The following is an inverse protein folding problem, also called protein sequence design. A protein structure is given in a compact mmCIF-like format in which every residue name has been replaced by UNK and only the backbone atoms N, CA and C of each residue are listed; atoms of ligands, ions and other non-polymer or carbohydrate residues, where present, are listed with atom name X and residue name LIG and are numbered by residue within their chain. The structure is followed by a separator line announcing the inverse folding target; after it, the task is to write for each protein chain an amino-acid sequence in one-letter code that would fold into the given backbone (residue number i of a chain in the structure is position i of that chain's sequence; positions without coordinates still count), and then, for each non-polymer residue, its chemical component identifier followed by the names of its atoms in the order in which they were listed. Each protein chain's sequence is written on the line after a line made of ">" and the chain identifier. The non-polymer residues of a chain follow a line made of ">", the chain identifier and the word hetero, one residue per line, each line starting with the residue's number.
data_IF_361219939093
#
_entry.id   IF_361219939093
#
_cell.length_a   1.000
_cell.length_b   1.000
_cell.length_c   1.000
_cell.angle_alpha   90.00
_cell.angle_beta   90.00
_cell.angle_gamma   90.00
#
_symmetry.space_group_name_H-M   'P 1'
#
loop_
_entity.id
_entity.type
_entity.pdbx_description
1 polymer ?
#
# COMPACT_ATOMS: atom_id res chain seq x y z
N UNK A 1 -31.39 0.98 -16.83
CA UNK A 1 -30.44 2.06 -16.23
C UNK A 1 -29.51 0.85 -16.03
N UNK A 2 -27.94 1.62 -16.47
CA UNK A 2 -27.20 0.13 -16.39
C UNK A 2 -26.91 0.49 -14.73
N UNK A 3 -26.30 -0.66 -14.06
CA UNK A 3 -26.47 -0.97 -12.99
C UNK A 3 -25.00 -0.65 -12.31
N UNK A 4 -24.91 -0.21 -10.83
CA UNK A 4 -23.86 -0.12 -10.22
C UNK A 4 -23.90 -1.01 -9.06
N UNK A 5 -22.87 -0.86 -8.08
CA UNK A 5 -22.85 -1.76 -6.84
C UNK A 5 -21.83 -1.17 -5.84
N UNK A 6 -21.99 -1.75 -4.73
CA UNK A 6 -20.89 -1.31 -3.67
C UNK A 6 -21.10 -1.88 -2.49
N UNK A 7 -19.53 -2.38 -2.02
CA UNK A 7 -19.35 -3.48 -1.47
C UNK A 7 -19.11 -2.67 -0.19
N UNK A 8 -20.14 -2.52 1.42
CA UNK A 8 -19.79 -1.64 2.21
C UNK A 8 -19.34 -3.01 3.66
N UNK A 9 -18.64 -2.79 4.42
CA UNK A 9 -17.90 -3.05 5.50
C UNK A 9 -18.57 -3.02 6.80
N UNK A 10 -19.53 -3.38 8.06
CA UNK A 10 -19.75 -2.45 8.97
C UNK A 10 -18.34 -1.80 10.00
N UNK A 11 -18.45 -0.37 10.25
CA UNK A 11 -17.36 -0.27 10.76
C UNK A 11 -16.78 -0.69 12.15
N UNK A 12 -17.95 -1.33 13.19
CA UNK A 12 -17.74 -1.74 14.07
C UNK A 12 -17.62 -3.40 14.26
N UNK A 13 -17.76 -4.41 12.71
CA UNK A 13 -17.75 -5.45 12.72
C UNK A 13 -17.51 -5.58 11.28
N UNK A 14 -15.71 -5.92 11.22
CA UNK A 14 -15.20 -5.76 9.80
C UNK A 14 -15.74 -6.68 9.11
N UNK A 15 -16.21 -8.21 9.58
CA UNK A 15 -16.38 -9.34 8.83
C UNK A 15 -17.78 -9.28 8.47
N UNK A 16 -18.72 -8.36 8.79
CA UNK A 16 -19.76 -8.21 8.53
C UNK A 16 -20.07 -7.02 7.59
N UNK A 17 -20.65 -7.68 6.24
CA UNK A 17 -20.28 -6.81 4.85
C UNK A 17 -22.05 -6.92 4.40
N UNK A 18 -21.64 -5.98 3.29
CA UNK A 18 -23.24 -5.61 2.53
C UNK A 18 -23.34 -5.27 1.05
N UNK A 19 -23.70 -5.66 0.23
CA UNK A 19 -23.35 -5.43 -0.92
C UNK A 19 -25.41 -4.64 -1.11
N UNK A 20 -24.86 -3.49 -1.77
CA UNK A 20 -25.72 -2.58 -2.10
C UNK A 20 -25.94 -2.55 -3.85
N UNK A 21 -26.73 -2.51 -4.66
CA UNK A 21 -27.11 -1.86 -6.11
C UNK A 21 -27.72 -0.76 -5.89
N UNK A 22 -27.26 0.53 -7.08
CA UNK A 22 -27.78 1.54 -7.38
C UNK A 22 -27.77 1.38 -8.73
N UNK A 23 -27.83 3.05 -9.28
CA UNK A 23 -28.42 3.51 -10.48
C UNK A 23 -26.43 3.90 -10.71
N UNK A 24 -25.94 3.84 -11.63
CA UNK A 24 -25.18 4.60 -12.23
C UNK A 24 -25.30 6.25 -11.83
N UNK A 25 -24.16 6.57 -11.05
CA UNK A 25 -24.12 8.18 -11.00
C UNK A 25 -24.39 8.92 -12.04
N UNK A 26 -25.67 10.06 -11.87
CA UNK A 26 -25.24 11.15 -13.31
C UNK A 26 -24.31 12.42 -12.87
N UNK A 27 -24.08 13.01 -13.52
CA UNK A 27 -22.82 14.14 -13.88
C UNK A 27 -23.09 14.87 -13.39
N UNK A 28 -23.46 15.90 -12.62
CA UNK A 28 -22.37 18.01 -12.45
C UNK A 28 -21.58 18.60 -13.19
N UNK A 29 -21.77 19.29 -13.95
CA UNK A 29 -20.57 20.23 -13.79
C UNK A 29 -19.31 20.32 -13.50
N UNK A 30 -18.37 20.46 -13.64
CA UNK A 30 -16.81 19.89 -13.68
C UNK A 30 -16.62 18.51 -12.65
N UNK A 31 -17.52 17.25 -12.96
CA UNK A 31 -17.39 15.93 -12.45
C UNK A 31 -17.29 15.08 -13.82
N UNK A 32 -16.16 14.12 -13.25
CA UNK A 32 -16.19 13.38 -14.64
C UNK A 32 -16.04 11.63 -13.55
N UNK A 33 -16.80 10.48 -14.46
CA UNK A 33 -17.42 9.32 -13.81
C UNK A 33 -16.10 8.70 -14.02
N UNK A 34 -15.93 7.67 -13.56
CA UNK A 34 -14.93 6.73 -13.23
C UNK A 34 -15.77 5.01 -13.55
N UNK A 35 -15.37 4.95 -13.83
CA UNK A 35 -15.97 3.16 -13.94
C UNK A 35 -14.61 2.20 -13.37
N UNK A 36 -14.96 1.77 -12.09
CA UNK A 36 -13.86 0.93 -11.71
C UNK A 36 -13.70 -0.27 -12.28
N UNK A 37 -12.47 -0.86 -12.75
CA UNK A 37 -12.74 -1.52 -13.57
C UNK A 37 -11.70 -3.57 -12.36
N UNK A 38 -10.57 -3.18 -12.16
CA UNK A 38 -9.44 -3.93 -11.72
C UNK A 38 -8.86 -3.02 -10.20
N UNK A 39 -8.68 -3.85 -9.20
CA UNK A 39 -8.76 -3.39 -7.77
C UNK A 39 -8.29 -4.76 -7.29
N UNK A 40 -6.97 -4.24 -5.85
CA UNK A 40 -6.74 -5.33 -5.34
C UNK A 40 -6.84 -5.13 -3.62
N UNK A 41 -6.95 -6.35 -3.12
CA UNK A 41 -6.58 -6.87 -1.89
C UNK A 41 -5.32 -7.30 -1.15
N UNK A 42 -5.27 -6.65 -0.03
CA UNK A 42 -4.01 -7.09 0.82
C UNK A 42 -4.48 -6.85 1.98
N UNK A 43 -3.38 -6.94 2.74
CA UNK A 43 -3.34 -6.82 4.47
C UNK A 43 -3.74 -5.33 4.87
N UNK A 44 -2.92 -4.25 3.75
CA UNK A 44 -3.02 -2.82 3.94
C UNK A 44 -4.46 -2.14 3.77
N UNK A 45 -5.21 -3.37 3.35
CA UNK A 45 -6.83 -2.61 3.09
C UNK A 45 -7.46 -2.74 4.47
N UNK A 46 -6.87 -4.11 4.92
CA UNK A 46 -7.47 -4.34 6.65
C UNK A 46 -6.96 -3.18 7.38
N UNK A 47 -6.04 -3.06 7.18
CA UNK A 47 -5.32 -1.48 7.76
C UNK A 47 -6.11 -0.26 7.66
N UNK A 48 -6.32 0.03 6.52
CA UNK A 48 -6.79 1.21 6.04
C UNK A 48 -8.62 1.04 6.65
N UNK A 49 -9.36 -0.02 6.80
CA UNK A 49 -10.41 -0.32 8.02
C UNK A 49 -10.17 -0.12 9.27
N UNK A 50 -9.11 -0.43 9.69
CA UNK A 50 -8.70 -0.44 11.46
C UNK A 50 -8.80 0.80 11.68
N UNK A 51 -7.96 1.89 10.97
CA UNK A 51 -7.38 3.21 10.90
C UNK A 51 -8.44 3.86 10.77
N UNK A 52 -9.55 3.48 10.03
CA UNK A 52 -10.83 4.63 9.87
C UNK A 52 -11.23 5.76 9.98
N UNK A 53 -11.32 5.64 11.10
CA UNK A 53 -11.74 6.80 12.37
C UNK A 53 -10.30 7.63 12.56
N UNK A 54 -9.49 6.79 12.72
CA UNK A 54 -7.99 7.93 14.03
C UNK A 54 -7.39 8.20 12.70
N UNK A 55 -7.05 7.46 10.92
CA UNK A 55 -6.74 8.22 10.04
C UNK A 55 -7.61 8.17 9.10
N UNK A 56 -8.84 8.81 9.21
CA UNK A 56 -9.86 9.45 8.24
C UNK A 56 -10.53 8.96 6.92
N UNK A 57 -9.76 7.54 6.73
CA UNK A 57 -10.03 6.46 5.70
C UNK A 57 -11.26 6.80 5.27
N UNK A 58 -12.21 6.13 5.91
CA UNK A 58 -13.83 6.58 5.73
C UNK A 58 -13.93 7.77 5.32
N UNK A 59 -13.30 8.54 5.50
CA UNK A 59 -14.12 9.76 4.53
C UNK A 59 -13.85 10.13 3.51
N UNK A 60 -12.70 8.96 2.62
CA UNK A 60 -12.46 9.34 1.40
C UNK A 60 -13.70 8.68 0.33
N UNK A 61 -14.55 7.91 0.95
CA UNK A 61 -15.65 7.39 0.11
C UNK A 61 -16.94 7.40 1.43
N UNK A 62 -17.82 8.62 1.26
CA UNK A 62 -18.70 8.32 2.47
C UNK A 62 -20.03 7.42 2.11
N UNK A 63 -20.58 6.67 2.73
CA UNK A 63 -21.64 5.86 2.57
C UNK A 63 -22.70 6.49 2.17
N UNK A 64 -23.30 7.67 2.76
CA UNK A 64 -24.61 8.15 2.42
C UNK A 64 -24.54 8.38 0.53
N UNK A 65 -23.51 8.52 -0.26
CA UNK A 65 -23.33 8.73 -1.60
C UNK A 65 -23.43 7.70 -1.77
N UNK A 66 -23.84 6.36 -1.41
CA UNK A 66 -23.84 5.29 -2.22
C UNK A 66 -25.41 4.57 -1.31
N UNK A 67 -26.12 5.34 -0.57
CA UNK A 67 -27.31 5.01 -0.04
C UNK A 67 -27.40 4.07 1.29
N UNK A 68 -26.22 4.27 1.66
CA UNK A 68 -25.42 3.26 2.71
C UNK A 68 -25.98 4.32 4.41
N UNK A 69 -26.05 4.09 5.37
CA UNK A 69 -26.02 4.74 6.70
C UNK A 69 -24.65 4.37 7.06
N UNK A 70 -24.26 5.90 7.69
CA UNK A 70 -22.77 6.21 8.47
C UNK A 70 -22.24 5.00 9.79
N UNK A 71 -23.04 3.29 9.65
CA UNK A 71 -22.59 2.48 10.16
C UNK A 71 -22.10 1.60 9.42
N UNK A 72 -21.93 1.81 8.37
CA UNK A 72 -21.07 1.01 7.37
C UNK A 72 -19.96 2.13 6.66
N UNK A 73 -18.57 1.52 6.39
CA UNK A 73 -17.68 2.03 5.78
C UNK A 73 -17.50 1.59 4.29
N UNK A 74 -16.62 2.12 3.72
CA UNK A 74 -16.21 1.77 2.26
C UNK A 74 -14.94 1.11 2.32
N UNK A 75 -13.93 0.25 2.35
CA UNK A 75 -12.40 0.41 2.43
C UNK A 75 -12.10 0.56 1.45
N UNK A 76 -11.23 1.44 1.72
CA UNK A 76 -10.17 1.66 0.55
C UNK A 76 -9.19 0.85 -0.33
N UNK A 77 -9.81 0.69 -1.62
CA UNK A 77 -9.22 -0.05 -2.83
C UNK A 77 -7.68 0.97 -3.56
N UNK A 78 -6.96 -0.05 -3.94
CA UNK A 78 -6.02 0.56 -5.13
C UNK A 78 -6.11 -0.08 -6.62
N UNK A 79 -6.13 0.47 -7.41
CA UNK A 79 -6.57 -0.28 -8.98
C UNK A 79 -6.78 1.00 -9.87
N UNK A 80 -6.89 0.50 -11.11
CA UNK A 80 -7.42 0.69 -11.91
C UNK A 80 -8.99 1.29 -12.37
N UNK A 81 -9.12 2.47 -13.21
CA UNK A 81 -10.52 2.96 -13.08
C UNK A 81 -10.41 3.24 -15.02
N UNK A 82 -11.33 2.72 -15.57
CA UNK A 82 -11.26 3.97 -16.97
C UNK A 82 -12.47 5.16 -16.72
N UNK A 83 -12.46 6.29 -17.68
CA UNK A 83 -13.42 7.40 -17.81
C UNK A 83 -14.43 7.13 -18.28
N UNK A 84 -15.59 6.54 -18.08
CA UNK A 84 -16.93 6.29 -18.48
C UNK A 84 -17.31 7.32 -18.98
N UNK A 85 -16.99 8.64 -18.13
CA UNK A 85 -18.09 9.67 -18.96
C UNK A 85 -17.60 11.13 -18.16
N UNK A 86 -17.18 12.18 -19.00
CA UNK A 86 -16.81 13.46 -18.30
C UNK A 86 -17.37 14.84 -18.99
N UNK A 87 -17.67 15.67 -17.84
CA UNK A 87 -17.99 17.23 -18.41
C UNK A 87 -16.54 17.85 -17.89
N UNK A 88 -15.50 17.77 -17.67
CA UNK A 88 -14.48 18.46 -17.97
C UNK A 88 -13.66 18.04 -19.09
N UNK A 89 -13.68 19.04 -20.04
CA UNK A 89 -12.97 19.25 -21.44
C UNK A 89 -11.71 18.28 -21.62
N UNK A 90 -10.74 18.94 -20.28
CA UNK A 90 -9.13 17.91 -20.36
C UNK A 90 -9.18 16.71 -20.22
N UNK A 91 -10.48 16.05 -19.38
CA UNK A 91 -10.36 14.61 -19.24
C UNK A 91 -11.20 14.33 -20.32
N UNK A 92 -10.17 13.05 -20.94
CA UNK A 92 -10.76 12.50 -21.95
C UNK A 92 -11.78 11.05 -21.98
N UNK A 93 -12.88 10.97 -22.34
CA UNK A 93 -13.30 9.43 -21.96
C UNK A 93 -12.71 8.09 -22.63
N UNK A 94 -12.69 7.21 -22.14
CA UNK A 94 -11.49 6.03 -22.41
C UNK A 94 -10.04 6.00 -21.55
N UNK A 95 -9.91 7.32 -20.70
CA UNK A 95 -8.47 7.28 -20.55
C UNK A 95 -8.95 6.50 -19.55
N UNK A 96 -7.59 5.58 -19.33
CA UNK A 96 -6.90 4.68 -17.98
C UNK A 96 -6.71 5.43 -16.92
N UNK A 97 -6.78 4.88 -15.32
CA UNK A 97 -6.21 5.99 -14.60
C UNK A 97 -6.11 4.87 -13.52
N UNK A 98 -5.11 4.54 -12.46
CA UNK A 98 -4.71 4.47 -11.66
C UNK A 98 -4.73 4.64 -10.38
N UNK A 99 -5.30 4.47 -9.12
CA UNK A 99 -6.17 5.38 -8.35
C UNK A 99 -6.43 5.07 -7.32
N UNK A 100 -6.73 5.35 -5.81
CA UNK A 100 -7.45 4.88 -4.88
C UNK A 100 -9.13 5.24 -4.96
N UNK A 101 -9.54 4.22 -4.76
CA UNK A 101 -10.85 3.82 -5.24
C UNK A 101 -11.73 3.03 -4.49
N UNK A 102 -12.73 3.81 -4.44
CA UNK A 102 -14.48 2.73 -3.59
C UNK A 102 -14.18 0.99 -3.75
N UNK A 103 -14.80 0.29 -2.81
CA UNK A 103 -15.28 -1.16 -3.51
C UNK A 103 -16.57 -0.88 -4.25
N UNK A 104 -16.86 -0.28 -5.36
CA UNK A 104 -17.92 -0.13 -6.12
C UNK A 104 -17.37 0.02 -7.42
N UNK A 105 -18.39 -0.52 -8.20
CA UNK A 105 -18.45 -0.04 -9.51
C UNK A 105 -18.01 1.20 -10.30
N UNK A 106 -18.37 2.06 -9.65
CA UNK A 106 -18.29 3.35 -10.32
C UNK A 106 -17.48 4.76 -8.82
N UNK A 107 -17.00 5.44 -9.59
CA UNK A 107 -16.87 6.90 -8.63
C UNK A 107 -16.97 7.77 -9.33
N UNK A 108 -17.59 9.02 -9.10
CA UNK A 108 -17.64 10.39 -8.93
C UNK A 108 -16.91 10.89 -8.53
N UNK A 109 -15.50 11.63 -9.73
CA UNK A 109 -14.45 12.90 -8.88
C UNK A 109 -14.62 14.16 -9.72
N UNK A 110 -13.96 15.20 -8.96
CA UNK A 110 -14.05 16.55 -9.59
C UNK A 110 -12.44 16.79 -9.96
N UNK A 111 -12.65 16.57 -11.09
CA UNK A 111 -10.67 16.74 -11.42
C UNK A 111 -10.15 18.48 -11.59
N UNK A 112 -8.78 18.27 -11.19
CA UNK A 112 -8.34 19.39 -10.95
C UNK A 112 -6.77 19.19 -11.34
N UNK A 113 -6.16 19.92 -11.54
CA UNK A 113 -4.71 19.94 -11.67
C UNK A 113 -4.19 18.64 -12.67
N UNK A 114 -5.72 18.80 -13.84
CA UNK A 114 -5.19 18.38 -15.30
C UNK A 114 -3.86 18.29 -16.10
N UNK A 115 -2.93 17.44 -16.12
CA UNK A 115 -1.78 17.32 -17.03
C UNK A 115 -1.78 15.89 -17.50
N UNK A 116 -0.66 15.86 -18.41
CA UNK A 116 -0.48 14.29 -18.92
C UNK A 116 -0.44 13.08 -17.78
N UNK A 117 0.36 13.63 -16.93
CA UNK A 117 0.29 12.62 -15.53
C UNK A 117 -0.46 12.14 -14.81
N UNK A 118 -2.29 13.08 -15.65
CA UNK A 118 -3.54 12.35 -14.66
C UNK A 118 -3.87 13.41 -13.95
N UNK A 119 -4.63 13.39 -13.07
CA UNK A 119 -5.58 14.87 -12.25
C UNK A 119 -5.22 14.11 -10.97
N UNK A 120 -6.26 14.97 -10.29
CA UNK A 120 -6.52 14.93 -8.75
C UNK A 120 -7.71 15.29 -8.40
N UNK A 121 -8.59 14.59 -7.45
CA UNK A 121 -10.19 15.03 -7.45
C UNK A 121 -10.07 15.50 -6.24
N UNK A 122 -10.94 17.13 -6.70
CA UNK A 122 -11.00 18.19 -5.73
C UNK A 122 -12.22 18.58 -4.93
N UNK A 123 -13.24 16.90 -4.84
CA UNK A 123 -13.95 16.86 -4.05
C UNK A 123 -14.33 17.51 -2.82
N UNK A 124 -15.28 18.44 -2.03
CA UNK A 124 -14.73 18.81 -1.06
C UNK A 124 -14.77 17.86 0.14
N UNK A 125 -15.07 17.20 0.15
CA UNK A 125 -15.23 15.89 1.35
C UNK A 125 -13.47 15.65 1.19
N UNK A 126 -13.02 15.79 0.17
CA UNK A 126 -11.47 15.21 0.35
C UNK A 126 -10.62 16.51 0.20
N UNK A 127 -10.90 17.51 0.19
CA UNK A 127 -10.14 18.81 0.42
C UNK A 127 -8.86 18.87 1.66
N UNK A 128 -9.75 18.28 3.01
CA UNK A 128 -8.84 18.11 4.34
C UNK A 128 -8.08 16.82 4.31
N UNK A 129 -8.31 16.09 3.23
CA UNK A 129 -7.86 14.26 3.76
C UNK A 129 -6.42 14.47 3.22
N UNK A 130 -5.59 13.43 3.31
CA UNK A 130 -3.89 13.28 3.00
C UNK A 130 -4.07 13.40 1.21
N UNK A 131 -3.07 14.39 1.17
CA UNK A 131 -3.05 14.53 -0.45
C UNK A 131 -2.67 13.27 -1.43
N UNK A 132 -1.68 12.43 -1.07
CA UNK A 132 -1.20 11.24 -1.95
C UNK A 132 -2.66 10.55 -2.02
N UNK A 133 -3.53 10.68 -1.55
CA UNK A 133 -4.68 9.64 -2.14
C UNK A 133 -5.48 10.47 -3.05
N UNK A 134 -5.37 11.41 -3.14
CA UNK A 134 -6.42 12.18 -4.13
C UNK A 134 -5.71 12.22 -5.48
N UNK A 135 -4.97 11.67 -6.12
CA UNK A 135 -4.68 11.88 -7.30
C UNK A 135 -4.77 10.41 -8.13
N UNK A 136 -5.27 10.53 -9.00
CA UNK A 136 -5.52 9.44 -10.14
C UNK A 136 -4.41 9.44 -11.85
N UNK A 137 -3.53 9.12 -11.23
CA UNK A 137 -2.28 8.56 -12.57
C UNK A 137 -2.61 8.01 -13.79
N UNK A 138 -2.79 9.10 -14.85
CA UNK A 138 -2.86 8.22 -16.18
C UNK A 138 -1.84 7.26 -16.18
N UNK A 139 -2.29 5.91 -17.30
CA UNK A 139 -1.85 5.20 -17.64
C UNK A 139 -0.36 5.46 -18.58
N UNK A 140 -0.88 6.53 -19.98
CA UNK A 140 0.20 7.32 -21.06
C UNK A 140 1.38 7.68 -20.30
N UNK A 141 1.06 8.89 -19.39
CA UNK A 141 1.90 9.80 -18.42
C UNK A 141 2.73 8.50 -17.45
N UNK A 142 2.56 7.57 -17.18
CA UNK A 142 3.00 6.86 -15.91
C UNK A 142 4.50 6.03 -16.56
N UNK A 143 5.61 6.80 -16.30
CA UNK A 143 6.72 5.51 -16.72
C UNK A 143 6.98 4.71 -16.33
N UNK A 144 6.13 4.14 -14.59
CA UNK A 144 6.17 2.48 -14.20
C UNK A 144 4.89 2.38 -14.93
N UNK A 145 3.84 2.02 -15.84
CA UNK A 145 3.03 1.48 -16.24
C UNK A 145 3.58 1.05 -17.32
N UNK A 146 2.79 -0.84 -16.90
CA UNK A 146 3.05 -1.67 -18.38
C UNK A 146 1.74 -2.41 -17.81
N UNK A 147 0.90 -2.50 -19.51
CA UNK A 147 -0.21 -3.48 -18.91
C UNK A 147 0.10 -4.35 -18.55
N UNK A 148 1.04 -5.23 -19.23
CA UNK A 148 0.83 -6.76 -18.96
C UNK A 148 1.67 -7.03 -17.23
N UNK A 149 2.15 -5.66 -16.40
CA UNK A 149 1.94 -5.91 -15.17
C UNK A 149 1.26 -4.99 -14.48
N UNK A 150 -0.17 -4.57 -14.77
CA UNK A 150 -1.36 -3.90 -13.72
C UNK A 150 -1.87 -4.62 -12.53
N UNK A 151 -1.71 -6.03 -12.80
CA UNK A 151 -1.87 -7.06 -11.36
C UNK A 151 -0.94 -6.61 -10.10
N UNK A 152 0.69 -6.74 -10.60
CA UNK A 152 1.63 -6.69 -10.10
C UNK A 152 1.25 -4.51 -9.27
N UNK A 153 1.18 -4.19 -10.42
CA UNK A 153 1.43 -2.28 -9.79
C UNK A 153 -0.01 -2.28 -8.69
N UNK A 154 -1.49 -2.97 -8.84
CA UNK A 154 -2.10 -2.73 -8.02
C UNK A 154 -1.33 -3.20 -6.63
N UNK A 155 -1.39 -4.62 -6.48
CA UNK A 155 -1.18 -5.29 -5.28
C UNK A 155 -0.05 -4.98 -4.69
N UNK A 156 1.30 -4.01 -5.27
CA UNK A 156 2.69 -3.34 -4.75
C UNK A 156 2.80 -1.81 -4.94
N UNK A 157 2.21 -1.38 -6.36
CA UNK A 157 2.75 0.14 -6.06
C UNK A 157 2.10 1.33 -4.60
N UNK A 158 1.32 0.73 -4.24
CA UNK A 158 1.65 1.42 -2.66
C UNK A 158 2.62 1.13 -1.37
N UNK A 159 3.06 -0.10 -1.74
CA UNK A 159 3.64 -0.77 -0.53
C UNK A 159 5.09 -0.69 -1.10
N UNK A 160 5.40 -0.71 -2.39
CA UNK A 160 6.61 -0.66 -3.01
C UNK A 160 7.32 1.14 -2.86
N UNK A 161 6.27 2.48 -3.12
CA UNK A 161 6.06 3.32 -3.06
C UNK A 161 6.98 3.09 -1.26
N UNK A 162 6.36 2.70 -0.59
CA UNK A 162 6.93 3.03 1.00
C UNK A 162 8.00 2.35 1.36
N UNK A 163 8.56 1.02 0.39
CA UNK A 163 9.48 0.42 0.95
C UNK A 163 10.68 1.20 -0.12
N UNK A 164 10.61 1.70 -1.31
CA UNK A 164 11.63 2.51 -1.80
C UNK A 164 11.97 3.89 -1.15
N UNK A 165 10.64 4.92 -0.68
CA UNK A 165 11.49 5.45 0.29
C UNK A 165 12.24 5.71 1.45
N UNK A 166 11.86 4.06 2.11
CA UNK A 166 12.28 3.73 3.38
C UNK A 166 13.86 3.65 2.84
N UNK A 167 13.98 2.47 1.89
CA UNK A 167 15.94 2.18 1.08
C UNK A 167 15.97 3.60 1.14
N UNK A 168 15.80 4.24 0.56
CA UNK A 168 16.36 5.88 0.12
C UNK A 168 16.25 6.30 1.51
N UNK A 169 16.01 6.52 2.40
CA UNK A 169 16.05 7.38 3.65
C UNK A 169 17.36 6.23 4.35
N UNK A 170 17.15 5.38 4.26
CA UNK A 170 18.40 4.30 5.26
C UNK A 170 19.57 4.37 4.14
N UNK A 171 19.83 4.49 3.22
CA UNK A 171 20.99 4.66 2.15
C UNK A 171 21.40 6.29 2.27
N UNK A 172 20.24 7.08 2.20
CA UNK A 172 20.52 8.43 2.57
C UNK A 172 21.65 9.18 3.78
N UNK A 173 21.65 7.88 4.87
CA UNK A 173 21.97 8.23 6.38
C UNK A 173 22.85 7.01 6.73
N UNK A 174 23.58 6.62 5.66
CA UNK A 174 24.72 5.92 5.39
C UNK A 174 24.26 4.71 6.73
N UNK A 175 23.33 4.13 5.73
CA UNK A 175 22.95 2.52 6.81
C UNK A 175 22.80 3.08 9.08
N UNK A 176 22.65 4.67 8.97
CA UNK A 176 22.66 4.92 10.53
C UNK A 176 24.27 4.59 11.34
N UNK A 177 25.22 4.08 10.14
CA UNK A 177 26.31 3.33 10.91
C UNK A 177 26.26 1.68 11.22
N UNK A 178 25.28 1.07 10.40
CA UNK A 178 24.56 0.13 10.92
C UNK A 178 25.03 -1.06 9.82
N UNK A 179 25.80 -2.14 10.50
CA UNK A 179 26.40 -3.17 9.45
C UNK A 179 25.53 -4.43 9.23
N UNK A 180 24.33 -4.23 9.71
CA UNK A 180 23.55 -5.41 9.74
C UNK A 180 21.40 -4.55 9.44
N UNK A 181 20.63 -4.69 8.88
CA UNK A 181 19.52 -4.69 8.92
C UNK A 181 18.77 -5.80 9.36
N UNK A 182 18.07 -5.36 10.21
CA UNK A 182 17.05 -6.33 10.54
C UNK A 182 15.70 -6.02 10.10
N UNK A 183 14.80 -6.77 9.65
CA UNK A 183 13.10 -6.54 9.00
C UNK A 183 12.37 -7.10 9.96
N UNK A 184 11.60 -6.88 11.02
CA UNK A 184 10.55 -7.61 11.55
C UNK A 184 9.12 -8.00 9.68
N UNK A 185 8.23 -9.22 10.28
CA UNK A 185 7.09 -9.32 9.00
C UNK A 185 8.19 -9.39 7.39
N UNK A 186 9.15 -9.91 7.39
CA UNK A 186 9.99 -10.05 6.49
C UNK A 186 9.44 -10.77 5.32
N UNK A 187 7.84 -11.98 5.15
CA UNK A 187 7.38 -12.25 4.31
C UNK A 187 6.79 -11.24 3.91
N UNK A 188 6.52 -10.30 4.47
CA UNK A 188 5.35 -8.68 3.64
C UNK A 188 5.93 -7.95 2.55
N UNK A 189 5.07 -7.64 1.70
CA UNK A 189 5.06 -7.37 0.39
C UNK A 189 6.45 -5.75 1.02
N UNK A 190 5.98 -5.06 1.87
CA UNK A 190 6.61 -3.84 2.13
C UNK A 190 8.29 -4.40 2.76
N UNK A 191 8.63 -5.08 3.28
CA UNK A 191 9.27 -6.01 3.58
C UNK A 191 10.38 -6.37 2.78
N UNK A 192 9.92 -7.64 2.26
CA UNK A 192 10.85 -7.20 1.43
C UNK A 192 11.48 -6.97 -0.31
N UNK A 193 10.09 -6.16 -0.24
CA UNK A 193 10.84 -5.04 -1.24
C UNK A 193 11.49 -3.95 -1.13
N UNK A 194 11.72 -3.23 0.35
CA UNK A 194 12.52 -2.40 1.02
C UNK A 194 13.89 -3.66 1.42
N UNK A 195 13.91 -4.63 1.28
CA UNK A 195 15.32 -5.76 1.23
C UNK A 195 15.40 -5.53 -0.08
N UNK A 196 14.93 -5.28 -1.17
CA UNK A 196 15.48 -5.56 -2.60
C UNK A 196 16.00 -4.25 -2.68
N UNK A 197 15.55 -3.36 -2.55
CA UNK A 197 16.48 -2.19 -2.85
C UNK A 197 17.49 -2.01 -2.23
N UNK A 198 17.78 -2.21 -1.06
CA UNK A 198 18.73 -2.24 0.19
C UNK A 198 19.85 -3.22 -0.10
N UNK A 199 19.59 -4.31 -1.04
CA UNK A 199 20.70 -5.37 -1.40
C UNK A 199 22.32 -4.59 -1.96
N UNK A 200 23.40 -5.08 -1.20
CA UNK A 200 24.54 -4.97 -1.61
C UNK A 200 24.85 -2.89 -1.64
N UNK A 201 23.93 -2.80 -0.63
CA UNK A 201 23.99 -1.09 0.16
C UNK A 201 25.06 -1.18 1.64
N UNK A 202 25.81 -1.96 1.46
CA UNK A 202 26.78 -1.94 2.34
C UNK A 202 26.39 -2.76 4.04
N UNK A 203 25.14 -3.35 4.07
CA UNK A 203 24.98 -3.84 5.51
C UNK A 203 24.25 -5.16 5.18
N UNK A 204 24.70 -5.84 6.21
CA UNK A 204 23.80 -7.52 5.50
C UNK A 204 22.10 -7.28 6.10
N UNK A 205 21.48 -8.02 5.07
CA UNK A 205 19.99 -8.19 5.41
C UNK A 205 19.56 -9.23 6.21
N UNK A 206 18.68 -9.14 7.21
CA UNK A 206 18.48 -10.46 8.33
C UNK A 206 17.07 -10.28 8.37
N UNK A 207 16.22 -11.45 7.65
CA UNK A 207 14.87 -11.45 7.46
C UNK A 207 13.96 -11.74 8.78
N UNK A 208 13.15 -11.15 10.08
CA UNK A 208 12.63 -11.96 11.08
C UNK A 208 11.24 -12.35 10.51
N UNK A 209 10.91 -13.86 10.88
CA UNK A 209 9.38 -14.15 9.99
C UNK A 209 8.69 -15.00 11.14
N UNK A 210 7.43 -15.12 11.02
CA UNK A 210 6.74 -16.70 11.96
C UNK A 210 7.46 -17.91 11.23
N UNK A 211 7.24 -19.17 11.86
CA UNK A 211 7.76 -19.89 11.84
C UNK A 211 7.03 -20.66 10.44
N UNK A 212 5.84 -20.61 9.70
CA UNK A 212 4.93 -21.30 8.98
C UNK A 212 5.78 -20.60 7.45
N UNK A 213 6.06 -19.02 7.76
CA UNK A 213 6.74 -18.07 6.67
C UNK A 213 8.32 -18.03 6.18
N UNK A 214 9.00 -19.11 6.91
CA UNK A 214 10.14 -19.60 6.74
C UNK A 214 10.67 -19.92 5.73
N UNK A 215 10.40 -21.01 5.04
CA UNK A 215 10.47 -21.31 3.51
C UNK A 215 10.35 -20.45 2.06
N UNK A 216 9.07 -19.70 2.59
CA UNK A 216 8.64 -18.71 1.13
C UNK A 216 9.76 -17.36 1.75
N UNK A 217 9.57 -17.18 3.01
CA UNK A 217 11.05 -15.49 3.33
C UNK A 217 12.28 -16.06 2.33
N UNK A 218 12.53 -17.22 2.84
CA UNK A 218 14.28 -18.05 2.13
C UNK A 218 14.16 -17.87 0.83
N UNK A 219 12.86 -18.55 0.43
CA UNK A 219 13.20 -18.11 -1.49
C UNK A 219 12.90 -17.04 -1.91
N UNK A 220 12.88 -16.19 -1.20
CA UNK A 220 12.83 -14.80 -2.09
C UNK A 220 14.16 -14.35 -2.50
N UNK A 221 15.10 -15.26 -1.90
CA UNK A 221 16.22 -14.82 -1.98
C UNK A 221 16.97 -13.44 -1.99
N UNK A 222 16.04 -12.33 -1.41
CA UNK A 222 16.88 -10.83 -1.26
C UNK A 222 17.44 -10.58 0.69
N UNK A 223 17.08 -11.68 1.34
CA UNK A 223 17.62 -11.80 2.66
C UNK A 223 19.23 -12.37 2.43
N UNK A 224 20.12 -11.87 3.52
CA UNK A 224 21.43 -13.11 3.55
C UNK A 224 20.93 -13.82 4.75
N UNK A 225 20.23 -13.35 5.38
CA UNK A 225 19.71 -14.74 6.68
C UNK A 225 18.19 -14.55 6.71
N UNK A 226 17.89 -15.47 7.39
CA UNK A 226 16.32 -15.72 7.75
C UNK A 226 15.97 -16.61 8.72
N UNK A 227 15.76 -15.71 10.07
CA UNK A 227 15.49 -16.72 11.23
C UNK A 227 14.20 -16.11 11.46
N UNK A 228 13.60 -17.55 12.39
CA UNK A 228 12.04 -17.37 13.04
C UNK A 228 12.24 -16.15 14.30
N UNK A 229 11.13 -15.81 14.79
CA UNK A 229 11.12 -14.39 15.93
C UNK A 229 11.46 -15.26 17.28
N UNK A 230 11.93 -16.40 17.37
CA UNK A 230 12.54 -16.79 18.79
C UNK A 230 13.70 -17.35 18.34
N UNK A 231 14.24 -17.19 16.84
CA UNK A 231 15.72 -17.09 16.88
C UNK A 231 16.76 -15.84 16.90
N UNK A 232 15.54 -14.87 17.64
CA UNK A 232 16.64 -13.43 17.36
C UNK A 232 17.77 -13.69 18.55
N UNK A 233 18.00 -14.38 19.27
CA UNK A 233 19.45 -14.85 19.75
C UNK A 233 20.49 -15.58 19.23
N UNK A 234 19.81 -15.70 18.15
CA UNK A 234 21.52 -16.37 16.88
C UNK A 234 21.85 -15.26 16.12
N UNK A 235 21.08 -13.77 16.55
CA UNK A 235 21.75 -12.86 15.74
C UNK A 235 23.23 -12.23 16.13
N UNK A 236 24.09 -11.97 14.74
CA UNK A 236 25.34 -11.41 15.44
C UNK A 236 25.15 -9.88 16.45
N UNK A 237 26.25 -10.15 17.27
CA UNK A 237 25.48 -8.78 18.22
C UNK A 237 26.77 -7.28 17.43
N UNK A 238 26.12 -6.48 15.98
CA UNK A 238 27.07 -5.78 15.03
C UNK A 238 26.13 -4.55 15.33
N UNK A 239 26.92 -4.01 15.17
CA UNK A 239 25.87 -2.48 15.01
C UNK A 239 24.47 -2.82 14.22
N UNK A 240 23.34 -2.48 15.01
CA UNK A 240 22.02 -3.03 14.03
C UNK A 240 21.32 -1.78 13.74
N UNK A 241 20.52 -1.79 12.60
CA UNK A 241 19.27 -0.85 12.26
C UNK A 241 18.00 -1.87 12.43
N UNK A 242 17.66 -1.67 13.58
CA UNK A 242 15.86 -2.80 13.29
C UNK A 242 14.76 -2.15 12.56
N UNK A 243 13.94 -2.42 11.51
CA UNK A 243 13.25 -1.86 10.38
C UNK A 243 12.03 -2.58 11.02
N UNK A 244 10.85 -1.85 11.89
CA UNK A 244 9.75 -2.86 12.63
C UNK A 244 8.68 -2.91 11.33
N UNK A 245 8.26 -3.38 10.75
CA UNK A 245 7.08 -3.57 9.95
C UNK A 245 5.70 -4.59 10.50
N UNK A 246 6.13 -4.98 11.30
CA UNK A 246 5.50 -6.39 12.37
C UNK A 246 4.70 -5.35 13.56
N UNK A 247 5.34 -3.91 13.97
CA UNK A 247 3.80 -3.40 15.08
C UNK A 247 4.48 -4.48 16.30
N UNK A 248 5.33 -5.23 16.78
CA UNK A 248 5.14 -6.46 18.22
C UNK A 248 6.05 -6.10 19.10
N UNK A 249 5.38 -5.58 20.20
CA UNK A 249 6.18 -5.07 20.88
C UNK A 249 7.21 -6.26 21.66
N UNK A 250 6.85 -7.41 21.87
CA UNK A 250 7.68 -8.84 22.04
C UNK A 250 8.80 -8.89 21.13
N UNK A 251 8.58 -8.33 19.95
CA UNK A 251 9.86 -8.91 19.20
C UNK A 251 11.48 -7.60 19.44
N UNK A 252 10.21 -6.41 19.56
CA UNK A 252 11.20 -4.84 20.04
C UNK A 252 11.88 -4.93 21.39
N UNK A 253 11.43 -5.67 22.22
CA UNK A 253 11.89 -6.00 23.08
C UNK A 253 12.95 -7.00 23.35
N UNK A 254 12.58 -8.28 22.71
CA UNK A 254 13.88 -8.78 22.80
C UNK A 254 14.97 -8.78 21.95
N UNK A 255 14.74 -8.29 20.66
CA UNK A 255 15.92 -7.24 19.83
C UNK A 255 16.98 -6.07 20.65
N UNK A 256 16.13 -5.39 21.55
CA UNK A 256 16.69 -4.43 22.05
C UNK A 256 17.73 -5.11 23.66
N UNK A 257 16.81 -6.01 24.18
CA UNK A 257 17.37 -6.76 25.12
C UNK A 257 19.37 -7.77 24.64
N UNK A 258 18.50 -8.30 23.56
CA UNK A 258 19.62 -9.16 22.53
C UNK A 258 20.90 -7.92 22.36
N UNK A 259 20.40 -7.02 21.19
CA UNK A 259 21.71 -6.26 20.93
C UNK A 259 21.91 -4.75 22.10
N UNK A 260 21.26 -4.59 22.80
CA UNK A 260 21.78 -3.35 23.85
C UNK A 260 21.86 -2.18 22.43
N UNK A 261 22.98 -1.86 23.50
CA UNK A 261 23.97 -0.85 22.19
C UNK A 261 24.29 -0.73 21.30
N UNK A 262 24.27 -1.92 20.82
CA UNK A 262 24.56 -2.59 19.20
C UNK A 262 23.35 -2.30 18.53
N UNK A 263 22.19 -1.99 19.16
CA UNK A 263 20.91 -1.39 18.63
C UNK A 263 21.03 0.01 18.17
N UNK A 264 21.67 0.81 17.20
CA UNK A 264 22.20 1.72 16.52
C UNK A 264 20.69 2.77 15.82
N UNK A 265 19.48 2.15 15.53
CA UNK A 265 18.45 2.31 15.29
C UNK A 265 16.92 1.54 15.35
N UNK A 266 16.55 1.82 15.68
CA UNK A 266 15.15 1.13 15.70
C UNK A 266 13.76 2.22 15.20
N UNK A 267 13.03 1.56 14.01
CA UNK A 267 12.30 2.66 13.03
C UNK A 267 11.14 1.48 12.45
N UNK A 268 10.17 2.30 13.15
CA UNK A 268 8.89 1.90 13.16
C UNK A 268 8.40 2.15 11.58
N UNK A 269 7.74 1.46 10.67
CA UNK A 269 7.51 1.30 9.58
C UNK A 269 6.33 1.22 9.07
N UNK A 270 5.55 2.19 8.70
CA UNK A 270 3.53 1.81 9.10
C UNK A 270 2.97 1.91 10.16
N UNK A 271 1.39 2.06 10.15
CA UNK A 271 1.25 2.05 11.43
C UNK A 271 -0.07 0.81 11.33
N UNK A 272 1.09 -0.08 11.64
CA UNK A 272 0.25 -2.07 11.82
C UNK A 272 0.15 -1.88 12.80
N UNK A 273 -1.67 -1.72 13.26
CA UNK A 273 -1.88 -2.09 14.83
C UNK A 273 -2.18 -0.99 16.00
N UNK A 274 -1.31 -0.41 16.25
CA UNK A 274 -1.70 0.79 17.76
C UNK A 274 -0.60 1.79 17.10
N UNK A 275 -1.47 3.10 17.19
CA UNK A 275 -0.55 4.13 17.74
C UNK A 275 0.40 3.77 18.66
N UNK A 276 1.80 3.63 18.63
CA UNK A 276 2.77 3.41 19.95
C UNK A 276 2.63 5.07 21.07
N UNK A 277 2.38 4.27 22.48
CA UNK A 277 2.82 5.83 23.11
C UNK A 277 4.15 6.33 22.31
N UNK A 278 4.37 8.07 22.15
CA UNK A 278 5.31 8.17 21.64
C UNK A 278 6.93 7.71 22.06
N UNK A 279 7.14 7.47 23.32
CA UNK A 279 7.99 7.21 24.69
C UNK A 279 8.58 5.62 24.52
N UNK A 280 7.44 4.65 23.56
CA UNK A 280 7.94 2.89 23.87
C UNK A 280 8.19 2.97 21.99
N UNK A 281 7.90 3.73 20.95
CA UNK A 281 7.97 3.37 19.57
C UNK A 281 9.16 4.22 19.65
N UNK A 282 10.48 3.66 18.77
CA UNK A 282 11.89 4.16 18.12
C UNK A 282 11.07 5.19 16.79
N UNK A 283 12.15 5.54 16.53
CA UNK A 283 11.92 7.06 15.00
C UNK A 283 10.84 5.86 14.21
N UNK A 284 9.64 6.84 14.19
CA UNK A 284 8.53 6.42 12.97
C UNK A 284 8.68 7.27 11.74
N UNK A 285 9.37 6.19 10.37
CA UNK A 285 9.57 6.30 9.14
C UNK A 285 7.73 6.47 8.32
N UNK A 286 7.75 7.74 7.74
CA UNK A 286 6.68 8.56 7.20
C UNK A 286 6.93 8.72 5.77
N UNK A 287 7.21 7.81 4.63
CA UNK A 287 7.60 7.65 4.04
C UNK A 287 6.87 9.59 2.90
N UNK A 288 6.11 10.14 3.45
CA UNK A 288 5.44 11.55 2.85
C UNK A 288 6.83 12.68 2.81
N UNK A 289 7.39 12.17 4.17
CA UNK A 289 8.28 13.18 4.41
C UNK A 289 9.99 12.93 3.91
N UNK A 290 10.02 11.96 3.03
CA UNK A 290 11.18 11.12 2.38
C UNK A 290 10.93 12.00 0.93
N UNK A 291 9.96 11.51 0.46
CA UNK A 291 9.25 12.38 -0.69
C UNK A 291 8.91 13.46 -0.56
N UNK A 292 9.08 14.43 0.02
CA UNK A 292 9.32 15.68 0.00
C UNK A 292 10.64 16.52 -0.01
N UNK A 293 11.25 15.44 0.53
CA UNK A 293 12.94 16.24 0.47
C UNK A 293 13.25 15.58 -1.26
N UNK A 294 12.97 14.45 -1.53
CA UNK A 294 13.32 13.57 -3.08
C UNK A 294 12.96 15.19 -3.92
N UNK A 295 11.79 15.36 -3.79
CA UNK A 295 11.00 16.33 -4.84
C UNK A 295 12.01 17.84 -4.37
N UNK A 296 12.51 18.00 -3.42
CA UNK A 296 13.49 19.37 -3.60
C UNK A 296 15.01 18.87 -4.03
N UNK A 297 15.63 17.54 -4.02
CA UNK A 297 16.82 17.03 -4.52
C UNK A 297 16.48 16.82 -6.02
N UNK A 298 15.67 15.90 -6.33
CA UNK A 298 15.41 15.39 -7.75
C UNK A 298 14.13 16.39 -8.93
N UNK A 299 13.39 16.64 -8.82
CA UNK A 299 12.28 17.31 -8.97
C UNK A 299 11.31 16.64 -8.79
N UNK A 300 10.07 16.58 -9.19
CA UNK A 300 8.95 15.84 -9.90
C UNK A 300 9.64 14.56 -10.79
N UNK A 301 9.47 15.19 -11.93
CA UNK A 301 9.90 14.20 -12.87
C UNK A 301 10.97 13.16 -12.42
N UNK A 302 12.50 13.39 -11.93
CA UNK A 302 13.31 13.07 -11.36
C UNK A 302 12.91 11.90 -10.82
N UNK A 303 12.21 12.62 -9.59
CA UNK A 303 11.55 11.29 -8.62
C UNK A 303 10.47 10.33 -9.43
N UNK A 304 9.77 10.56 -9.96
CA UNK A 304 9.14 9.75 -10.63
C UNK A 304 9.67 8.71 -11.35
N UNK A 305 11.00 9.15 -12.37
CA UNK A 305 12.12 8.64 -13.01
C UNK A 305 12.74 7.82 -12.19
N UNK A 306 13.45 7.93 -10.76
CA UNK A 306 13.65 7.20 -10.17
C UNK A 306 13.01 5.76 -10.02
N UNK A 307 11.47 6.53 -9.57
CA UNK A 307 10.78 5.12 -8.67
C UNK A 307 10.46 4.28 -9.78
N UNK A 308 10.48 4.68 -11.21
CA UNK A 308 10.14 3.67 -12.60
C UNK A 308 11.12 2.87 -12.59
N UNK A 309 12.33 3.22 -12.90
CA UNK A 309 13.51 2.06 -12.48
C UNK A 309 13.17 1.64 -11.51
N UNK A 310 13.82 1.61 -10.45
CA UNK A 310 13.49 0.64 -9.33
C UNK A 310 12.26 -0.25 -9.27
N UNK A 311 11.26 0.28 -9.72
CA UNK A 311 10.05 -0.45 -10.13
C UNK A 311 10.32 -1.71 -11.07
N UNK A 312 10.27 -1.49 -12.14
CA UNK A 312 11.00 -2.15 -13.06
C UNK A 312 11.78 -3.40 -12.97
N UNK A 313 13.00 -2.92 -11.90
CA UNK A 313 13.80 -4.04 -11.20
C UNK A 313 12.89 -4.67 -10.39
N UNK A 314 12.58 -4.10 -9.21
CA UNK A 314 11.38 -5.23 -8.62
C UNK A 314 10.75 -5.91 -8.97
N UNK A 315 9.67 -4.94 -10.00
CA UNK A 315 8.68 -6.04 -11.18
C UNK A 315 9.40 -7.34 -11.48
N UNK A 316 10.60 -7.77 -12.31
CA UNK A 316 11.24 -8.55 -13.05
C UNK A 316 11.53 -9.39 -11.71
N UNK A 317 11.23 -9.52 -10.66
CA UNK A 317 11.79 -10.27 -9.80
C UNK A 317 10.17 -10.66 -8.69
N UNK A 318 9.31 -9.38 -8.52
CA UNK A 318 8.67 -10.10 -7.63
C UNK A 318 7.00 -10.71 -8.55
N UNK A 319 7.33 -10.89 -9.97
CA UNK A 319 6.17 -11.58 -10.70
C UNK A 319 6.53 -13.34 -10.31
N UNK A 320 7.81 -13.69 -10.10
CA UNK A 320 8.30 -15.16 -9.79
C UNK A 320 7.63 -15.59 -8.01
N UNK A 321 7.09 -14.19 -7.31
CA UNK A 321 7.15 -14.52 -5.81
C UNK A 321 5.69 -14.29 -5.15
N UNK A 322 4.82 -14.00 -6.65
CA UNK A 322 3.58 -13.80 -6.41
C UNK A 322 2.47 -14.41 -6.94
N UNK A 323 1.65 -15.28 -6.63
CA UNK A 323 0.77 -16.28 -7.32
C UNK A 323 -0.56 -15.21 -7.36
N UNK A 324 -0.69 -14.18 -8.75
CA UNK A 324 -2.28 -13.57 -8.58
C UNK A 324 -3.60 -14.52 -8.84
N UNK A 325 -4.29 -14.50 -7.75
CA UNK A 325 -5.61 -14.53 -7.93
C UNK A 325 -6.63 -13.47 -8.71
N UNK A 326 -7.04 -13.94 -9.75
CA UNK A 326 -8.30 -13.42 -10.29
C UNK A 326 -9.31 -13.58 -10.09
N UNK A 327 -10.28 -12.65 -9.29
CA UNK A 327 -11.46 -13.02 -8.87
C UNK A 327 -12.44 -11.91 -10.39
N UNK A 328 -13.63 -12.29 -10.29
CA UNK A 328 -14.55 -11.54 -11.05
C UNK A 328 -16.07 -11.18 -10.04
N UNK A 329 -15.95 -9.66 -10.35
CA UNK A 329 -17.64 -9.50 -9.37
C UNK A 329 -17.66 -9.05 -7.93
N UNK A 330 -18.72 -8.21 -7.78
CA UNK A 330 -18.52 -8.23 -6.55
C UNK A 330 -18.60 -9.00 -5.43
N UNK A 331 -19.14 -10.38 -5.50
CA UNK A 331 -19.10 -11.42 -4.93
C UNK A 331 -17.80 -11.93 -4.63
N UNK A 332 -16.62 -12.03 -5.47
CA UNK A 332 -15.44 -12.16 -5.68
C UNK A 332 -14.67 -11.02 -4.62
N UNK A 333 -15.05 -9.89 -4.68
CA UNK A 333 -14.07 -9.08 -3.96
C UNK A 333 -14.66 -9.16 -2.36
N UNK A 334 -16.02 -9.83 -2.21
CA UNK A 334 -16.68 -9.83 -0.69
C UNK A 334 -15.41 -11.08 0.07
N UNK A 335 -15.49 -12.22 -1.16
CA UNK A 335 -14.67 -13.27 -0.49
C UNK A 335 -13.43 -12.85 -0.45
N UNK A 336 -12.16 -12.29 -0.93
CA UNK A 336 -11.21 -11.87 -1.17
C UNK A 336 -11.07 -10.59 0.29
N UNK A 337 -12.05 -9.82 0.64
CA UNK A 337 -12.11 -8.96 2.24
C UNK A 337 -11.91 -10.22 3.04
N UNK A 338 -13.13 -11.12 3.44
CA UNK A 338 -12.93 -12.18 4.54
C UNK A 338 -11.98 -13.07 4.57
N UNK A 339 -11.35 -13.52 3.78
CA UNK A 339 -9.81 -14.04 3.48
C UNK A 339 -9.13 -13.63 4.25
N UNK A 340 -8.99 -12.25 3.25
CA UNK A 340 -7.64 -11.14 3.73
C UNK A 340 -7.82 -10.83 5.77
N UNK A 341 -9.46 -10.52 5.55
CA UNK A 341 -9.51 -10.54 7.15
C UNK A 341 -9.32 -11.20 8.48
N UNK A 342 -9.30 -12.50 7.62
CA UNK A 342 -9.53 -13.37 8.61
C UNK A 342 -7.49 -14.20 8.62
N UNK A 343 -6.65 -13.41 7.72
CA UNK A 343 -5.30 -13.65 7.90
C UNK A 343 -5.29 -15.18 6.87
N UNK A 344 -5.77 -15.64 6.68
CA UNK A 344 -6.11 -17.29 6.47
C UNK A 344 -5.23 -16.88 4.27
N UNK A 345 -4.75 -15.84 3.95
CA UNK A 345 -4.31 -15.59 2.72
C UNK A 345 -2.72 -15.80 2.78
N UNK A 346 -1.99 -16.56 2.13
CA UNK A 346 -0.46 -17.22 1.98
C UNK A 346 -0.12 -15.51 1.70
N UNK A 347 1.11 -15.44 2.15
CA UNK A 347 2.08 -14.03 2.04
C UNK A 347 2.48 -14.12 0.23
N UNK A 348 2.58 -15.31 -0.72
CA UNK A 348 2.57 -15.58 -1.70
C UNK A 348 1.39 -14.97 -2.54
N UNK A 349 -0.09 -15.05 -1.92
CA UNK A 349 -0.76 -15.16 -2.81
C UNK A 349 -1.54 -13.68 -2.82
N UNK A 350 -1.20 -12.73 -4.20
CA UNK A 350 -1.98 -11.42 -4.85
C UNK A 350 -3.39 -11.58 -5.04
N UNK A 351 -4.61 -11.02 -4.46
CA UNK A 351 -6.02 -10.89 -4.45
C UNK A 351 -5.92 -9.43 -5.82
N UNK A 352 -6.69 -10.44 -6.54
CA UNK A 352 -6.80 -8.84 -7.40
C UNK A 352 -8.98 -9.42 -8.00
N UNK A 353 -8.96 -8.26 -7.65
CA UNK A 353 -10.82 -8.44 -8.49
C UNK A 353 -11.18 -7.41 -9.57
N UNK A 354 -11.86 -7.82 -10.80
CA UNK A 354 -12.09 -7.45 -11.95
C UNK A 354 -13.65 -6.83 -11.75
N UNK A 355 -13.85 -6.21 -12.65
CA UNK A 355 -15.42 -5.69 -12.55
C UNK A 355 -15.94 -5.49 -13.64
#
# INVERSE_FOLDING_TARGET
>A
MAASWTFAVARAELSRTTLVESAVPELSDGETLLRVDRVGLTANNVTYAVLGESMRYWEFFPPGRHGLGGQWGLPPLWGFAEVAASTVAEVEVGQRVYGYLPPAGHLVVRPSRVDASGFRDASVHRAELPSPYNGYRSTVGDPAYRADQEDLLILFRPLFFTSFMLADQIVDNDCYGATSLVFSSASSKTAYAAAVELRGRGARLVGLTSPGNLAFTRSLGCYDEVLPYDGIAALDPVPTAYLDLSGAPATRAALRRHLGDRLVRDIAVGLTNQIPNADAAGEVFFAPVQMRKRRLDWGRDGLDQRFADAWRRFADVAGEWVDVQLGTGPGALERAWLDVLAGVTPPRVGRVVQF
#
